data_IF_230917654893
#
_entry.id   IF_230917654893
#
_cell.length_a   1.000
_cell.length_b   1.000
_cell.length_c   1.000
_cell.angle_alpha   90.00
_cell.angle_beta   90.00
_cell.angle_gamma   90.00
#
_symmetry.space_group_name_H-M   'P 1'
#
loop_
_entity.id
_entity.type
_entity.pdbx_description
1 polymer ?
#
# COMPACT_ATOMS: atom_id res chain seq x y z
N UNK A 1 20.39 24.69 -10.77
CA UNK A 1 20.45 23.77 -11.53
C UNK A 1 19.76 22.51 -11.09
N UNK A 2 18.53 22.60 -11.94
CA UNK A 2 17.77 21.05 -10.99
C UNK A 2 17.96 19.64 -12.14
N UNK A 3 18.76 18.86 -11.29
CA UNK A 3 19.04 17.74 -12.44
C UNK A 3 18.09 17.02 -13.44
N UNK A 4 18.29 16.74 -14.14
CA UNK A 4 17.39 16.03 -14.97
C UNK A 4 17.36 14.26 -14.64
N UNK A 5 18.21 14.10 -13.56
CA UNK A 5 18.15 12.65 -13.60
C UNK A 5 17.26 11.79 -12.79
N UNK A 6 16.14 12.45 -12.19
CA UNK A 6 15.29 11.64 -10.94
C UNK A 6 14.50 10.84 -12.15
N UNK A 7 14.02 11.07 -13.19
CA UNK A 7 12.79 10.36 -14.26
C UNK A 7 13.50 8.91 -13.95
N UNK A 8 14.33 8.46 -14.74
CA UNK A 8 14.89 7.31 -14.73
C UNK A 8 14.99 6.38 -13.77
N UNK A 9 15.12 6.40 -12.53
CA UNK A 9 14.91 5.74 -12.07
C UNK A 9 13.59 5.21 -10.63
N UNK A 10 12.45 6.47 -11.68
CA UNK A 10 11.55 5.35 -10.68
C UNK A 10 10.12 4.70 -11.72
N UNK A 11 10.39 4.47 -12.70
CA UNK A 11 9.98 3.74 -13.69
C UNK A 11 10.49 2.07 -13.92
N UNK A 12 11.31 1.93 -13.28
CA UNK A 12 11.71 0.50 -12.66
C UNK A 12 11.55 -0.11 -11.33
N UNK A 13 10.51 0.95 -10.59
CA UNK A 13 10.24 0.22 -9.31
C UNK A 13 9.02 -0.47 -9.50
N UNK A 14 8.10 -0.27 -10.50
CA UNK A 14 6.66 -1.21 -10.13
C UNK A 14 7.19 -1.83 -11.42
N UNK A 15 7.80 -2.56 -12.19
CA UNK A 15 8.19 -4.15 -12.35
C UNK A 15 8.65 -4.88 -11.83
N UNK A 16 9.87 -4.51 -11.14
CA UNK A 16 10.64 -5.25 -10.09
C UNK A 16 9.87 -6.58 -9.21
N UNK A 17 8.51 -5.87 -8.84
CA UNK A 17 7.86 -6.60 -7.49
C UNK A 17 6.96 -7.22 -8.38
N UNK A 18 7.06 -7.71 -10.20
CA UNK A 18 5.92 -8.17 -10.64
C UNK A 18 6.71 -8.74 -11.16
N UNK A 19 7.58 -9.44 -11.11
CA UNK A 19 8.51 -10.67 -11.81
C UNK A 19 7.37 -12.01 -11.13
N UNK A 20 7.26 -12.19 -10.15
CA UNK A 20 7.06 -13.78 -9.40
C UNK A 20 5.25 -13.59 -9.98
N UNK A 21 4.88 -14.40 -10.84
CA UNK A 21 3.25 -14.83 -11.07
C UNK A 21 2.72 -13.94 -12.54
N UNK A 22 3.51 -14.47 -13.69
CA UNK A 22 2.41 -13.90 -14.90
C UNK A 22 2.39 -15.25 -15.19
N UNK A 23 1.90 -16.48 -14.49
CA UNK A 23 1.11 -17.41 -15.02
C UNK A 23 -0.06 -17.17 -14.61
N UNK A 24 -1.31 -17.09 -15.76
CA UNK A 24 -2.51 -15.96 -15.19
C UNK A 24 -2.37 -14.48 -15.42
N UNK A 25 -2.19 -14.10 -16.58
CA UNK A 25 -2.73 -12.81 -16.83
C UNK A 25 -4.01 -13.30 -16.66
N UNK A 26 -4.66 -13.43 -15.88
CA UNK A 26 -6.46 -13.38 -15.95
C UNK A 26 -7.20 -12.61 -16.98
N UNK A 27 -7.87 -13.22 -17.62
CA UNK A 27 -8.62 -12.05 -19.02
C UNK A 27 -8.99 -10.89 -18.19
N UNK A 28 -8.46 -9.75 -17.65
CA UNK A 28 -9.31 -8.46 -17.26
C UNK A 28 -10.23 -8.11 -18.51
N UNK A 29 -11.37 -8.04 -17.49
CA UNK A 29 -12.16 -7.35 -18.23
C UNK A 29 -12.16 -6.07 -18.95
N UNK A 30 -12.21 -5.78 -20.66
CA UNK A 30 -11.73 -4.90 -21.14
C UNK A 30 -12.93 -4.00 -21.49
N UNK A 31 -13.16 -2.84 -21.21
CA UNK A 31 -14.41 -1.94 -21.46
C UNK A 31 -14.19 -1.37 -23.20
N UNK A 32 -12.98 -0.98 -23.58
CA UNK A 32 -13.08 -1.36 -24.64
C UNK A 32 -13.48 -2.96 -25.77
N UNK A 33 -13.08 -3.51 -25.27
CA UNK A 33 -13.73 -4.77 -25.67
C UNK A 33 -14.75 -5.44 -25.87
N UNK A 34 -15.61 -4.70 -24.58
CA UNK A 34 -16.94 -5.10 -24.46
C UNK A 34 -17.53 -3.91 -24.93
N UNK A 35 -17.38 -2.54 -25.27
CA UNK A 35 -17.48 -1.48 -26.42
C UNK A 35 -17.94 -2.18 -27.80
N UNK A 36 -16.87 -3.07 -28.21
CA UNK A 36 -16.65 -3.50 -29.68
C UNK A 36 -18.49 -4.61 -29.68
N UNK A 37 -18.13 -5.81 -28.73
CA UNK A 37 -18.90 -6.79 -28.47
C UNK A 37 -20.57 -5.99 -28.57
N UNK A 38 -20.72 -4.68 -27.78
CA UNK A 38 -22.20 -3.90 -27.88
C UNK A 38 -22.22 -3.38 -29.08
N UNK A 39 -21.19 -3.01 -29.79
CA UNK A 39 -21.61 -2.17 -31.31
C UNK A 39 -21.63 -3.33 -32.01
N UNK A 40 -20.97 -4.23 -32.25
CA UNK A 40 -21.71 -5.61 -33.28
C UNK A 40 -23.41 -6.36 -32.97
N UNK A 41 -23.34 -6.29 -31.28
CA UNK A 41 -25.02 -6.90 -31.02
C UNK A 41 -26.06 -5.84 -31.78
N UNK A 42 -26.08 -4.59 -31.45
CA UNK A 42 -26.80 -3.66 -32.22
C UNK A 42 -26.54 -3.80 -33.43
N UNK A 43 -25.62 -4.04 -34.52
CA UNK A 43 -25.55 -4.52 -35.69
C UNK A 43 -26.37 -5.64 -35.77
N UNK A 44 -26.40 -6.73 -35.41
CA UNK A 44 -26.99 -7.79 -35.64
C UNK A 44 -28.78 -7.72 -34.83
N UNK A 45 -28.67 -6.46 -34.55
CA UNK A 45 -30.22 -6.58 -33.49
C UNK A 45 -30.12 -7.40 -32.88
N UNK A 46 -29.55 -7.84 -32.21
CA UNK A 46 -29.82 -9.03 -30.99
C UNK A 46 -30.25 -8.14 -29.84
N UNK A 47 -31.54 -7.66 -29.81
CA UNK A 47 -31.79 -7.33 -28.45
C UNK A 47 -31.92 -7.92 -27.20
N UNK A 48 -32.11 -9.08 -27.20
CA UNK A 48 -31.54 -10.07 -25.84
C UNK A 48 -29.82 -10.02 -25.98
N UNK A 49 -29.18 -9.81 -26.33
CA UNK A 49 -27.50 -9.67 -26.18
C UNK A 49 -27.07 -8.65 -25.72
N UNK A 50 -28.03 -7.38 -26.08
CA UNK A 50 -27.62 -6.07 -26.58
C UNK A 50 -28.11 -5.83 -24.50
N UNK A 51 -28.67 -6.53 -24.35
CA UNK A 51 -29.61 -6.04 -22.92
C UNK A 51 -28.89 -6.73 -21.70
N UNK A 52 -28.35 -7.81 -22.19
CA UNK A 52 -27.05 -8.77 -21.11
C UNK A 52 -25.79 -8.19 -21.46
N UNK A 53 -25.81 -7.25 -22.18
CA UNK A 53 -24.10 -6.52 -22.18
C UNK A 53 -24.26 -5.45 -21.70
N UNK A 54 -25.80 -4.73 -21.21
CA UNK A 54 -26.08 -3.68 -20.34
C UNK A 54 -26.42 -3.87 -18.76
N UNK A 55 -26.26 -5.64 -18.64
CA UNK A 55 -26.63 -5.68 -17.23
C UNK A 55 -25.65 -5.19 -16.35
N UNK A 56 -25.14 -3.94 -15.70
CA UNK A 56 -23.93 -3.21 -14.72
C UNK A 56 -24.15 -4.55 -13.45
N UNK A 57 -25.06 -5.41 -12.97
CA UNK A 57 -25.03 -6.46 -12.27
C UNK A 57 -23.68 -7.88 -12.38
N UNK A 58 -23.78 -8.18 -14.00
CA UNK A 58 -23.19 -8.62 -14.38
C UNK A 58 -21.57 -8.70 -14.43
N UNK A 59 -21.82 -7.80 -15.24
CA UNK A 59 -19.94 -6.54 -15.45
C UNK A 59 -19.65 -6.14 -13.69
N UNK A 60 -19.69 -6.17 -13.13
CA UNK A 60 -19.67 -5.91 -11.24
C UNK A 60 -18.75 -7.24 -11.32
N UNK A 61 -19.48 -8.58 -11.52
CA UNK A 61 -19.10 -9.45 -11.54
C UNK A 61 -17.55 -9.40 -11.97
N UNK A 62 -17.17 -8.71 -12.92
CA UNK A 62 -16.15 -8.79 -13.57
C UNK A 62 -14.94 -8.45 -12.84
N UNK A 63 -15.25 -7.56 -11.64
CA UNK A 63 -14.29 -6.78 -10.47
C UNK A 63 -13.99 -7.63 -9.49
N UNK A 64 -14.73 -8.93 -9.12
CA UNK A 64 -14.13 -9.91 -8.79
C UNK A 64 -12.68 -9.62 -8.18
N UNK A 65 -12.30 -9.94 -6.73
CA UNK A 65 -11.16 -10.03 -6.04
C UNK A 65 -10.46 -11.19 -6.79
N UNK A 66 -9.39 -11.47 -7.13
CA UNK A 66 -8.42 -12.80 -7.69
C UNK A 66 -8.43 -13.64 -6.68
N UNK A 67 -8.34 -15.23 -6.58
CA UNK A 67 -8.14 -15.97 -5.58
C UNK A 67 -7.32 -15.85 -4.89
N UNK A 68 -6.27 -15.31 -5.20
CA UNK A 68 -4.91 -14.53 -4.47
C UNK A 68 -5.07 -13.98 -3.86
N UNK A 69 -5.32 -12.91 -4.23
CA UNK A 69 -5.64 -11.75 -3.60
C UNK A 69 -6.92 -12.30 -2.29
N UNK A 70 -7.93 -12.96 -2.38
CA UNK A 70 -8.68 -13.46 -1.26
C UNK A 70 -8.01 -14.59 -0.23
N UNK A 71 -6.92 -15.34 -0.85
CA UNK A 71 -6.50 -15.98 -0.18
C UNK A 71 -5.36 -15.12 0.80
N UNK A 72 -5.02 -14.10 0.37
CA UNK A 72 -3.95 -13.47 0.77
C UNK A 72 -4.86 -12.51 2.27
N UNK A 73 -5.67 -11.61 1.78
CA UNK A 73 -6.89 -11.03 2.81
C UNK A 73 -7.21 -12.26 3.95
N UNK A 74 -7.29 -13.21 3.44
CA UNK A 74 -7.94 -14.34 4.51
C UNK A 74 -7.05 -14.35 5.64
N UNK A 75 -5.85 -14.71 5.23
CA UNK A 75 -4.76 -15.40 5.92
C UNK A 75 -4.24 -13.64 6.67
N UNK A 76 -4.08 -12.84 6.10
CA UNK A 76 -4.09 -11.59 6.86
C UNK A 76 -5.28 -11.06 8.45
N UNK A 77 -6.36 -11.93 7.70
CA UNK A 77 -7.56 -11.56 8.61
C UNK A 77 -7.60 -12.38 9.77
N UNK A 78 -7.07 -13.59 9.52
CA UNK A 78 -6.58 -14.81 10.83
C UNK A 78 -5.35 -14.18 11.32
N UNK A 79 -4.66 -14.09 10.74
CA UNK A 79 -2.97 -13.37 11.59
C UNK A 79 -3.41 -12.36 12.54
N UNK A 80 -4.03 -11.66 12.08
CA UNK A 80 -4.80 -10.21 13.23
C UNK A 80 -5.44 -10.40 14.13
N UNK A 81 -6.73 -11.72 13.73
CA UNK A 81 -7.37 -12.25 14.85
C UNK A 81 -5.90 -13.03 16.11
N UNK A 82 -5.27 -13.58 15.93
CA UNK A 82 -4.54 -14.08 16.37
C UNK A 82 -3.31 -13.53 17.05
N UNK A 83 -3.05 -12.26 16.33
CA UNK A 83 -2.18 -11.17 17.20
C UNK A 83 -3.29 -10.47 18.10
N UNK A 84 -4.54 -10.02 18.22
CA UNK A 84 -4.89 -9.80 19.02
C UNK A 84 -5.34 -10.57 20.25
N UNK A 85 -5.42 -11.70 20.00
CA UNK A 85 -5.29 -13.10 20.78
C UNK A 85 -3.85 -12.87 21.91
N UNK A 86 -3.12 -12.21 21.23
CA UNK A 86 -1.42 -12.36 21.88
C UNK A 86 -0.69 -13.21 21.09
N UNK A 87 -1.41 -14.51 20.31
CA UNK A 87 -0.52 -15.17 19.79
C UNK A 87 0.33 -14.91 18.52
N UNK A 88 1.09 -14.11 18.90
CA UNK A 88 2.13 -13.36 17.79
C UNK A 88 3.04 -14.47 17.20
N UNK A 89 3.55 -15.36 17.67
CA UNK A 89 4.35 -15.95 16.75
C UNK A 89 3.35 -16.85 15.82
N UNK A 90 2.25 -17.30 16.10
CA UNK A 90 1.27 -18.02 15.04
C UNK A 90 0.73 -17.08 13.97
N UNK A 91 0.66 -15.81 14.34
CA UNK A 91 0.25 -14.49 13.19
C UNK A 91 1.06 -14.11 12.20
N UNK A 92 2.52 -14.78 12.73
CA UNK A 92 3.64 -14.06 12.12
C UNK A 92 4.04 -15.47 11.32
N UNK A 93 3.43 -16.39 11.76
CA UNK A 93 3.60 -17.98 10.45
C UNK A 93 2.52 -17.66 9.36
N UNK A 94 1.22 -16.97 9.90
CA UNK A 94 0.59 -16.60 8.62
C UNK A 94 0.77 -15.54 7.95
N UNK A 95 1.37 -14.53 8.49
CA UNK A 95 1.72 -13.42 7.87
C UNK A 95 3.31 -14.02 6.74
N UNK A 96 3.84 -14.61 7.23
CA UNK A 96 4.81 -15.32 6.26
C UNK A 96 4.17 -16.18 4.98
N UNK A 97 2.97 -16.51 4.90
CA UNK A 97 2.41 -17.43 4.01
C UNK A 97 1.66 -16.36 3.04
N UNK A 98 1.86 -14.86 2.54
CA UNK A 98 1.59 -14.02 2.33
C UNK A 98 2.93 -13.79 0.75
N UNK A 99 2.59 -14.14 -0.13
CA UNK A 99 3.73 -14.31 -1.46
C UNK A 99 4.13 -12.43 -1.22
N UNK A 100 5.80 -12.34 -1.48
CA UNK A 100 6.09 -11.01 -1.96
C UNK A 100 5.67 -9.94 -2.97
N UNK A 101 5.00 -11.42 -3.88
CA UNK A 101 4.28 -10.56 -5.01
C UNK A 101 2.43 -9.98 -4.86
N UNK A 102 2.60 -10.35 -3.48
CA UNK A 102 1.35 -9.63 -3.24
C UNK A 102 1.04 -8.44 -3.15
N UNK A 103 -0.14 -7.65 -3.29
CA UNK A 103 -0.63 -6.17 -3.40
C UNK A 103 -0.31 -5.77 -2.03
N UNK A 104 -0.76 -6.79 -1.43
CA UNK A 104 -0.66 -6.55 0.33
C UNK A 104 0.54 -6.99 1.32
N UNK A 105 1.91 -7.17 0.24
CA UNK A 105 3.06 -7.51 0.92
C UNK A 105 3.34 -6.57 1.68
N UNK A 106 3.27 -5.06 1.75
CA UNK A 106 3.79 -4.30 2.54
C UNK A 106 3.05 -4.46 3.44
N UNK A 107 1.52 -4.32 3.51
CA UNK A 107 1.30 -3.85 5.31
C UNK A 107 1.35 -5.49 6.12
N UNK A 108 1.78 -6.77 5.11
CA UNK A 108 2.26 -7.68 5.92
C UNK A 108 3.46 -7.40 6.34
N UNK A 109 4.24 -7.14 5.92
CA UNK A 109 6.21 -7.13 6.39
C UNK A 109 5.57 -5.75 7.48
N UNK A 110 4.79 -4.97 7.47
CA UNK A 110 4.68 -4.11 8.89
C UNK A 110 4.17 -4.29 9.58
N UNK A 111 2.86 -5.41 9.25
CA UNK A 111 2.15 -6.32 10.80
C UNK A 111 3.38 -7.30 11.10
N UNK A 112 4.10 -8.01 10.62
CA UNK A 112 4.97 -8.84 11.00
C UNK A 112 6.43 -8.20 12.14
N UNK A 113 6.34 -7.24 11.93
CA UNK A 113 7.19 -6.12 12.54
C UNK A 113 6.70 -5.82 13.33
N UNK A 114 5.44 -5.50 13.80
CA UNK A 114 4.45 -5.64 14.78
C UNK A 114 4.72 -6.86 15.95
N UNK A 115 4.59 -7.82 15.25
CA UNK A 115 4.08 -8.99 16.01
C UNK A 115 6.06 -9.19 16.76
N UNK A 116 6.99 -8.85 16.21
CA UNK A 116 7.92 -9.17 16.55
C UNK A 116 8.26 -8.30 17.52
N UNK A 117 7.97 -7.02 17.34
CA UNK A 117 8.32 -6.36 18.61
C UNK A 117 7.34 -6.85 19.69
N UNK A 118 6.27 -6.81 19.34
CA UNK A 118 4.97 -7.23 20.84
C UNK A 118 6.07 -8.62 20.98
N UNK A 119 6.65 -9.56 20.77
CA UNK A 119 7.61 -10.62 21.30
C UNK A 119 8.70 -10.19 21.70
N UNK A 120 9.04 -9.16 21.92
CA UNK A 120 10.20 -8.15 22.51
C UNK A 120 11.43 -8.53 22.20
N UNK A 121 11.00 -8.54 20.51
CA UNK A 121 12.31 -9.06 19.72
C UNK A 121 12.32 -7.49 18.76
N UNK A 122 12.93 -6.24 19.04
CA UNK A 122 12.71 -4.98 18.53
C UNK A 122 13.91 -5.17 17.21
N UNK A 123 14.90 -5.32 17.68
CA UNK A 123 15.76 -5.99 16.35
C UNK A 123 15.48 -5.96 15.20
N UNK A 124 14.60 -7.44 15.35
CA UNK A 124 13.92 -8.08 14.36
C UNK A 124 12.87 -7.17 13.48
N UNK A 125 12.26 -6.47 14.73
CA UNK A 125 10.70 -5.37 13.73
C UNK A 125 11.69 -4.27 13.04
N UNK A 126 13.06 -3.94 13.74
CA UNK A 126 13.60 -2.81 13.17
C UNK A 126 13.89 -3.33 11.91
N UNK A 127 14.65 -4.94 11.36
CA UNK A 127 14.37 -5.15 9.91
C UNK A 127 13.46 -5.25 8.85
N UNK A 128 12.47 -5.62 9.45
CA UNK A 128 11.07 -5.75 8.98
C UNK A 128 11.17 -3.85 8.27
N UNK A 129 10.73 -3.33 9.40
CA UNK A 129 10.64 -1.81 8.87
C UNK A 129 11.51 -0.99 8.18
N UNK A 130 13.11 -1.64 8.08
CA UNK A 130 14.27 -1.36 7.29
C UNK A 130 13.92 -1.30 6.03
N UNK A 131 13.28 -2.35 5.69
CA UNK A 131 12.76 -3.05 4.34
C UNK A 131 11.61 -1.85 3.90
N UNK A 132 10.60 -1.51 4.54
CA UNK A 132 9.47 -0.79 4.19
C UNK A 132 9.91 1.04 3.86
N UNK A 133 11.07 1.08 4.23
CA UNK A 133 11.28 2.35 4.28
C UNK A 133 12.94 2.44 3.43
N UNK A 134 12.50 1.85 3.04
CA UNK A 134 14.56 1.43 1.86
C UNK A 134 13.90 2.86 0.71
N UNK A 135 14.91 3.55 0.05
CA UNK A 135 14.76 4.49 -0.29
C UNK A 135 13.46 3.90 -2.02
N UNK A 136 13.32 3.02 -2.27
CA UNK A 136 12.69 2.12 -3.22
C UNK A 136 10.91 2.02 -2.95
N UNK A 137 10.98 1.68 -1.51
CA UNK A 137 9.30 1.87 -1.19
C UNK A 137 8.91 3.32 -0.10
N UNK A 138 9.96 4.04 0.41
CA UNK A 138 9.59 5.22 1.13
C UNK A 138 8.45 6.17 0.98
N UNK A 139 7.85 6.22 -0.32
CA UNK A 139 7.20 6.93 -0.97
C UNK A 139 5.82 6.11 -0.71
N UNK A 140 5.79 4.58 -1.03
CA UNK A 140 4.50 3.76 -1.50
C UNK A 140 3.93 3.44 0.03
N UNK A 141 4.89 3.18 0.84
CA UNK A 141 4.72 2.59 2.05
C UNK A 141 3.61 3.82 3.14
N UNK A 142 3.15 3.07 4.03
CA UNK A 142 2.25 3.98 5.10
C UNK A 142 2.92 4.54 6.01
N UNK A 143 2.38 5.36 6.77
CA UNK A 143 3.59 6.29 7.61
C UNK A 143 3.52 5.60 9.02
N UNK A 144 3.11 4.48 9.05
CA UNK A 144 3.21 3.51 10.31
C UNK A 144 4.72 2.45 10.14
N UNK A 145 5.24 2.32 9.32
CA UNK A 145 6.32 1.91 9.00
C UNK A 145 7.12 2.77 9.53
N UNK A 146 7.56 3.94 9.36
CA UNK A 146 8.13 4.99 9.99
C UNK A 146 8.05 5.04 11.97
N UNK A 147 6.99 4.90 12.26
CA UNK A 147 6.27 4.96 13.34
C UNK A 147 7.09 3.85 13.85
N UNK A 148 6.87 2.31 13.41
CA UNK A 148 7.19 1.30 13.88
C UNK A 148 9.11 1.16 13.74
N UNK A 149 9.68 1.43 12.83
CA UNK A 149 10.92 1.44 13.18
C UNK A 149 11.51 2.66 14.40
N UNK A 150 11.16 3.81 14.21
CA UNK A 150 11.25 4.85 15.29
C UNK A 150 10.97 4.15 17.08
N UNK A 151 10.00 3.53 16.84
CA UNK A 151 9.79 2.69 18.06
C UNK A 151 10.56 1.55 18.14
N UNK A 152 10.73 1.20 17.51
CA UNK A 152 12.23 -0.26 17.71
C UNK A 152 13.41 0.72 17.67
N UNK A 153 13.73 1.80 17.27
CA UNK A 153 15.18 2.41 17.43
C UNK A 153 14.93 2.61 18.88
N UNK A 154 14.21 3.82 19.52
CA UNK A 154 13.71 3.91 20.49
C UNK A 154 13.80 2.97 21.71
N UNK A 155 13.78 1.38 21.29
CA UNK A 155 13.45 0.92 22.46
C UNK A 155 14.83 0.05 22.53
N UNK A 156 15.74 -0.02 21.55
CA UNK A 156 17.17 -0.30 21.42
C UNK A 156 18.28 0.66 21.63
N UNK A 157 17.70 2.35 22.28
CA UNK A 157 18.27 3.41 22.86
C UNK A 157 18.77 3.39 21.20
N UNK A 158 18.96 3.84 20.08
CA UNK A 158 19.57 4.30 19.04
C UNK A 158 18.85 5.58 19.16
N UNK A 159 18.80 6.36 20.07
CA UNK A 159 18.23 7.89 19.38
C UNK A 159 18.85 8.96 18.45
N UNK A 160 20.10 8.80 18.09
CA UNK A 160 20.54 9.28 16.73
C UNK A 160 19.50 8.64 15.60
N UNK A 161 19.10 7.17 15.41
CA UNK A 161 18.64 6.97 14.25
C UNK A 161 16.79 7.64 14.30
N UNK A 162 16.59 7.20 15.89
CA UNK A 162 15.26 7.30 16.06
C UNK A 162 15.02 9.28 15.17
N UNK A 163 15.57 10.01 15.54
CA UNK A 163 15.76 11.72 15.13
C UNK A 163 15.92 10.94 13.13
N UNK A 164 16.72 10.19 13.12
CA UNK A 164 16.75 10.49 11.13
C UNK A 164 15.78 10.18 10.75
N UNK A 165 14.80 8.81 11.44
CA UNK A 165 13.72 8.08 10.60
C UNK A 165 12.39 9.05 10.60
N UNK A 166 12.16 10.11 12.23
CA UNK A 166 11.57 11.04 11.90
C UNK A 166 11.21 12.33 10.85
N UNK A 167 12.82 12.65 10.75
CA UNK A 167 13.36 13.66 9.66
C UNK A 167 12.68 12.99 8.55
N UNK A 168 13.36 11.86 7.88
CA UNK A 168 12.99 11.28 6.98
C UNK A 168 11.52 10.90 6.82
N UNK A 169 10.81 10.40 7.39
CA UNK A 169 9.30 10.59 7.30
C UNK A 169 8.94 11.96 7.05
N UNK A 170 9.10 13.29 7.62
CA UNK A 170 8.74 14.18 7.14
C UNK A 170 9.19 14.79 5.74
N UNK A 171 10.32 14.30 5.33
CA UNK A 171 11.35 14.42 4.02
C UNK A 171 10.12 13.96 2.56
N UNK A 172 9.99 12.53 3.03
CA UNK A 172 9.19 11.78 2.18
C UNK A 172 7.68 11.34 2.07
N UNK A 173 6.98 11.89 3.07
CA UNK A 173 5.85 11.69 3.30
C UNK A 173 4.74 12.95 3.07
N UNK A 174 5.41 13.81 3.33
CA UNK A 174 4.86 15.05 3.77
C UNK A 174 4.02 15.45 2.17
N UNK A 175 4.36 15.53 0.92
CA UNK A 175 3.39 15.52 -0.41
C UNK A 175 2.40 14.91 -0.46
N UNK A 176 2.81 13.22 -0.44
CA UNK A 176 1.78 12.11 -0.03
C UNK A 176 0.80 12.67 0.53
N UNK A 177 0.78 12.64 2.04
CA UNK A 177 0.10 13.35 3.25
C UNK A 177 -1.26 14.61 3.48
N UNK A 178 -0.31 15.32 1.84
CA UNK A 178 -0.81 16.89 1.70
C UNK A 178 -1.75 16.54 0.46
N UNK A 179 -1.72 15.89 -0.39
CA UNK A 179 -2.30 15.37 -1.29
C UNK A 179 -3.42 14.39 -1.02
N UNK A 180 -3.39 13.38 0.34
CA UNK A 180 -4.56 12.26 0.31
C UNK A 180 -5.26 13.64 1.37
N UNK A 181 -4.65 14.83 1.76
CA UNK A 181 -5.49 15.78 2.76
C UNK A 181 -6.67 16.43 2.03
N UNK A 182 -6.19 16.55 0.85
CA UNK A 182 -7.05 17.24 -0.43
C UNK A 182 -8.15 16.24 -0.87
N UNK A 183 -7.12 15.40 -0.80
CA UNK A 183 -8.67 13.81 -1.54
C UNK A 183 -9.73 13.89 -0.19
N UNK A 184 -10.13 14.14 0.90
CA UNK A 184 -10.40 13.78 1.93
C UNK A 184 -11.58 14.91 1.70
N UNK A 185 -11.22 16.06 1.52
CA UNK A 185 -12.16 17.24 0.59
C UNK A 185 -12.97 17.35 -0.78
N UNK A 186 -11.91 17.40 -1.62
CA UNK A 186 -12.10 17.00 -3.04
C UNK A 186 -12.60 16.14 -3.75
N UNK A 187 -12.07 14.92 -3.19
CA UNK A 187 -12.61 13.55 -3.47
C UNK A 187 -11.87 13.23 -4.68
N UNK A 188 -11.71 14.00 -5.89
CA UNK A 188 -10.74 13.75 -6.43
C UNK A 188 -9.26 14.73 -6.89
N UNK A 189 -8.50 14.31 -7.59
CA UNK A 189 -7.15 15.13 -8.02
C UNK A 189 -6.35 14.94 -9.13
N UNK A 190 -5.73 15.20 -9.54
CA UNK A 190 -5.41 15.34 -10.96
C UNK A 190 -4.48 13.70 -11.34
N UNK A 191 -4.19 13.07 -10.38
CA UNK A 191 -3.38 11.61 -10.20
C UNK A 191 -4.37 10.93 -10.48
N UNK A 192 -5.44 10.91 -9.97
CA UNK A 192 -6.79 9.99 -9.58
C UNK A 192 -8.06 10.36 -11.46
N UNK A 193 -7.71 11.52 -11.74
CA UNK A 193 -8.21 12.05 -13.18
C UNK A 193 -7.17 11.10 -14.16
N UNK A 194 -6.17 11.36 -13.75
CA UNK A 194 -5.19 10.68 -14.84
C UNK A 194 -5.41 8.67 -15.31
N UNK A 195 -5.84 8.51 -13.53
CA UNK A 195 -5.88 6.57 -13.94
C UNK A 195 -7.10 6.47 -14.38
N UNK A 196 -8.06 7.33 -14.08
CA UNK A 196 -9.39 6.94 -14.58
C UNK A 196 -9.56 7.50 -16.11
N UNK A 197 -8.81 8.39 -16.54
CA UNK A 197 -8.61 8.32 -18.07
C UNK A 197 -8.31 7.01 -19.24
N UNK A 198 -6.75 6.75 -18.42
CA UNK A 198 -6.01 5.42 -19.03
C UNK A 198 -6.64 3.89 -18.79
N UNK A 199 -7.90 3.92 -17.28
CA UNK A 199 -9.02 3.04 -16.97
C UNK A 199 -9.89 2.47 -18.17
N UNK A 200 -9.24 0.47 -18.67
CA UNK A 200 -9.78 -0.04 -19.55
C UNK A 200 -10.00 -1.22 -18.92
N UNK A 201 -9.12 -1.64 -18.26
CA UNK A 201 -9.00 -2.59 -17.68
C UNK A 201 -9.15 -2.94 -16.14
N UNK A 202 -10.28 -3.87 -15.79
CA UNK A 202 -10.60 -4.27 -14.21
C UNK A 202 -10.47 -5.51 -14.51
N UNK A 203 -10.07 -5.90 -12.64
CA UNK A 203 -9.90 -5.09 -11.68
C UNK A 203 -8.47 -4.36 -12.30
N UNK A 204 -8.29 -3.05 -11.65
CA UNK A 204 -7.31 -2.23 -11.61
C UNK A 204 -5.86 -2.64 -10.65
N UNK A 205 -4.86 -2.87 -11.18
CA UNK A 205 -3.26 -3.37 -10.44
C UNK A 205 -2.97 -2.16 -10.18
N UNK A 206 -1.29 -2.05 -9.23
CA UNK A 206 -0.58 -1.37 -9.07
C UNK A 206 -0.07 -0.91 -10.02
N UNK A 207 0.41 -1.67 -11.16
CA UNK A 207 0.77 -1.28 -12.55
C UNK A 207 -0.03 -0.29 -13.27
N UNK A 208 -1.49 -0.61 -13.48
CA UNK A 208 -2.16 0.42 -14.35
C UNK A 208 -1.96 1.80 -13.28
N UNK A 209 -1.60 1.93 -12.45
CA UNK A 209 -1.50 3.30 -11.80
C UNK A 209 -0.43 4.02 -11.81
N UNK A 210 0.77 3.62 -11.88
CA UNK A 210 1.72 3.82 -12.48
C UNK A 210 2.28 5.37 -10.86
N UNK A 211 3.02 6.55 -11.15
CA UNK A 211 3.14 7.41 -10.40
C UNK A 211 2.20 7.93 -9.91
N UNK A 212 1.22 7.65 -9.93
CA UNK A 212 -0.59 8.08 -9.73
C UNK A 212 -0.31 7.54 -8.48
N UNK A 213 -0.27 6.04 -7.82
CA UNK A 213 -0.37 5.47 -6.54
C UNK A 213 0.77 6.53 -5.86
N UNK A 214 1.43 7.79 -5.88
CA UNK A 214 2.14 8.40 -4.95
C UNK A 214 1.71 9.54 -4.36
N UNK A 215 0.18 9.79 -5.08
CA UNK A 215 -0.80 11.13 -4.76
C UNK A 215 -2.36 10.59 -4.06
N UNK A 216 -2.32 9.45 -4.03
CA UNK A 216 -3.68 8.60 -3.84
C UNK A 216 -3.53 7.30 -2.68
N UNK A 217 -4.92 7.26 -2.23
CA UNK A 217 -4.79 6.15 -0.47
C UNK A 217 -4.15 5.28 -1.05
N UNK A 218 -3.45 4.48 0.23
CA UNK A 218 -2.43 3.34 -0.14
C UNK A 218 -3.90 2.24 -0.08
N UNK A 219 -3.86 1.38 -1.23
CA UNK A 219 -4.58 0.18 -1.51
C UNK A 219 -6.08 0.67 -2.44
N UNK A 220 -6.02 1.73 -2.77
CA UNK A 220 -7.29 2.33 -3.19
C UNK A 220 -7.72 1.29 -4.65
N UNK A 221 -7.18 1.17 -5.22
CA UNK A 221 -7.08 -0.04 -6.32
C UNK A 221 -7.76 -1.18 -5.88
N UNK A 222 -7.67 -1.66 -4.77
CA UNK A 222 -8.22 -3.01 -4.06
C UNK A 222 -9.83 -2.86 -3.52
N UNK A 223 -9.91 -1.52 -3.34
CA UNK A 223 -11.46 -1.27 -3.32
C UNK A 223 -12.49 -1.86 -3.79
N UNK A 224 -13.31 -2.48 -3.51
CA UNK A 224 -14.44 -3.48 -4.48
C UNK A 224 -15.08 -2.52 -4.77
N UNK A 225 -15.53 -1.48 -3.88
CA UNK A 225 -16.97 -0.71 -4.17
C UNK A 225 -16.16 0.27 -5.19
N UNK A 226 -15.34 1.28 -4.98
CA UNK A 226 -14.14 2.17 -5.68
C UNK A 226 -14.47 1.70 -7.39
N UNK A 227 -13.90 0.24 -7.30
CA UNK A 227 -13.55 -0.67 -8.65
C UNK A 227 -15.05 -0.66 -9.54
N UNK A 228 -16.41 -0.97 -8.55
CA UNK A 228 -17.39 -1.31 -8.99
C UNK A 228 -18.02 0.28 -9.52
N UNK A 229 -17.91 1.24 -9.33
CA UNK A 229 -18.24 2.80 -9.89
C UNK A 229 -17.14 2.96 -10.56
N UNK A 230 -15.88 3.00 -11.00
CA UNK A 230 -15.07 2.77 -11.70
C UNK A 230 -15.67 2.06 -13.09
N UNK A 231 -15.77 1.37 -12.72
CA UNK A 231 -16.45 -0.02 -13.98
C UNK A 231 -17.54 0.70 -14.73
N UNK A 232 -18.35 1.20 -13.86
CA UNK A 232 -19.97 1.74 -14.09
C UNK A 232 -19.71 2.64 -14.98
N UNK A 233 -18.82 3.80 -14.68
CA UNK A 233 -18.87 5.12 -15.23
C UNK A 233 -18.04 4.82 -16.33
N UNK A 234 -17.17 3.96 -16.56
CA UNK A 234 -16.28 3.65 -18.15
C UNK A 234 -16.90 2.88 -19.15
N UNK A 235 -18.12 2.10 -18.59
CA UNK A 235 -18.44 1.01 -19.46
C UNK A 235 -19.89 1.70 -19.91
N UNK A 236 -20.57 3.26 -18.98
CA UNK A 236 -21.48 4.16 -19.68
C UNK A 236 -20.90 4.90 -20.88
N UNK A 237 -19.49 5.55 -20.44
CA UNK A 237 -18.97 6.45 -21.14
C UNK A 237 -18.92 5.68 -22.55
N UNK A 238 -18.85 4.66 -22.78
CA UNK A 238 -18.02 3.69 -23.76
C UNK A 238 -19.47 3.41 -24.40
N UNK A 239 -20.52 3.01 -23.58
CA UNK A 239 -21.69 2.77 -24.24
C UNK A 239 -22.46 3.88 -24.65
N UNK A 240 -22.43 5.12 -24.20
CA UNK A 240 -23.31 6.20 -24.81
C UNK A 240 -22.44 6.50 -26.04
N UNK A 241 -21.02 6.17 -26.31
CA UNK A 241 -20.38 6.65 -27.19
C UNK A 241 -20.52 5.27 -28.37
N UNK A 242 -21.22 4.48 -28.07
CA UNK A 242 -21.39 3.28 -29.10
C UNK A 242 -23.28 3.94 -29.97
N UNK A 243 -23.71 4.20 -28.66
CA UNK A 243 -24.94 4.08 -29.32
C UNK A 243 -25.34 5.52 -29.91
N UNK A 244 -24.50 5.94 -29.53
CA UNK A 244 -24.22 7.89 -30.15
C UNK A 244 -24.16 7.66 -32.02
N UNK A 245 -22.95 7.00 -32.34
CA UNK A 245 -22.38 6.25 -33.44
C UNK A 245 -23.31 5.93 -33.82
N UNK A 246 -24.41 4.80 -33.64
CA UNK A 246 -25.47 3.77 -34.10
C UNK A 246 -26.84 5.05 -34.18
N UNK A 247 -26.89 5.82 -33.91
CA UNK A 247 -27.98 6.30 -33.65
C UNK A 247 -29.73 6.22 -32.86
N UNK A 248 -29.11 5.28 -31.87
CA UNK A 248 -29.81 4.06 -31.66
C UNK A 248 -30.77 4.92 -30.10
N UNK A 249 -31.59 4.62 -29.54
CA UNK A 249 -32.53 4.47 -29.00
C UNK A 249 -32.08 5.59 -27.75
N UNK A 250 -32.94 6.33 -27.68
CA UNK A 250 -32.59 7.97 -26.18
C UNK A 250 -32.54 7.44 -25.24
N UNK A 251 -33.74 6.73 -24.72
CA UNK A 251 -34.51 5.48 -23.38
C UNK A 251 -32.68 4.48 -22.90
N UNK A 252 -32.10 4.30 -23.66
CA UNK A 252 -30.78 3.35 -23.14
C UNK A 252 -29.23 4.67 -23.24
N UNK A 253 -29.28 5.92 -23.71
CA UNK A 253 -28.80 6.77 -23.69
C UNK A 253 -29.29 7.70 -22.21
N UNK A 254 -30.26 7.67 -22.17
CA UNK A 254 -30.61 8.39 -20.61
C UNK A 254 -30.45 7.62 -19.63
N UNK A 255 -30.63 6.14 -19.78
CA UNK A 255 -29.84 5.62 -18.74
C UNK A 255 -28.65 5.09 -18.47
N UNK A 256 -28.33 5.18 -19.60
CA UNK A 256 -26.56 5.35 -19.17
C UNK A 256 -25.94 6.17 -18.82
N UNK A 257 -26.34 7.45 -19.05
CA UNK A 257 -26.34 9.06 -18.81
C UNK A 257 -26.14 9.34 -16.92
N UNK A 258 -27.64 8.48 -16.74
CA UNK A 258 -27.98 8.66 -15.27
C UNK A 258 -26.70 7.75 -14.61
N UNK A 259 -26.72 6.40 -15.23
CA UNK A 259 -25.60 5.62 -14.60
C UNK A 259 -24.13 6.22 -14.23
N UNK A 260 -23.66 7.16 -15.45
CA UNK A 260 -22.74 7.42 -15.68
C UNK A 260 -22.34 8.70 -14.53
N UNK A 261 -23.59 9.35 -14.16
CA UNK A 261 -23.67 10.92 -13.23
C UNK A 261 -23.37 9.64 -11.88
N UNK A 262 -24.50 9.11 -11.74
CA UNK A 262 -24.20 8.42 -10.56
C UNK A 262 -23.04 7.18 -9.68
N UNK A 263 -22.62 7.16 -10.76
CA UNK A 263 -21.51 5.93 -10.38
C UNK A 263 -20.31 7.78 -10.30
N UNK A 264 -19.77 8.13 -11.07
CA UNK A 264 -19.00 9.74 -11.17
C UNK A 264 -19.45 10.42 -9.08
N UNK A 265 -19.98 10.14 -9.26
CA UNK A 265 -20.99 11.06 -7.87
C UNK A 265 -20.61 10.17 -6.65
N UNK A 266 -20.97 8.97 -7.06
CA UNK A 266 -20.60 7.54 -5.68
C UNK A 266 -19.04 7.10 -5.56
N UNK A 267 -18.00 7.13 -6.89
CA UNK A 267 -16.43 7.22 -6.88
C UNK A 267 -16.18 8.12 -5.94
N UNK A 268 -16.51 9.75 -6.10
CA UNK A 268 -15.85 10.54 -5.34
C UNK A 268 -16.19 10.53 -4.23
N UNK A 269 -17.26 10.19 -3.42
CA UNK A 269 -17.87 10.57 -2.18
C UNK A 269 -16.68 8.83 -1.75
N UNK A 270 -16.75 8.15 -2.46
CA UNK A 270 -15.87 6.73 -2.16
C UNK A 270 -14.53 7.09 -1.73
N UNK A 271 -13.86 7.54 -2.61
CA UNK A 271 -12.19 8.29 -2.61
C UNK A 271 -12.23 9.12 -1.31
N UNK A 272 -13.35 10.06 -1.31
CA UNK A 272 -13.01 11.17 -0.04
C UNK A 272 -13.75 10.36 1.61
N UNK A 273 -14.30 8.86 1.55
CA UNK A 273 -13.93 8.26 2.28
C UNK A 273 -12.77 7.65 2.79
N UNK A 274 -11.92 6.95 1.33
CA UNK A 274 -10.74 6.17 1.96
C UNK A 274 -9.89 7.08 2.18
N UNK A 275 -9.61 8.66 1.34
CA UNK A 275 -8.48 9.58 1.73
C UNK A 275 -8.95 9.90 3.15
N UNK A 276 -10.65 10.12 3.67
CA UNK A 276 -10.41 10.76 5.26
C UNK A 276 -9.87 9.33 6.00
N UNK A 277 -10.34 8.32 5.96
CA UNK A 277 -9.66 7.28 7.09
C UNK A 277 -8.34 7.59 6.92
N UNK A 278 -7.63 7.40 5.37
CA UNK A 278 -5.56 7.25 5.38
C UNK A 278 -5.53 8.72 6.46
N UNK A 279 -6.36 9.26 6.43
CA UNK A 279 -5.61 11.04 6.84
C UNK A 279 -5.80 11.50 8.72
N UNK A 280 -7.15 10.49 8.80
CA UNK A 280 -7.10 10.38 10.48
C UNK A 280 -5.59 9.51 10.73
N UNK A 281 -5.64 8.33 10.04
CA UNK A 281 -4.50 7.47 10.25
C UNK A 281 -3.27 8.25 10.55
N UNK A 282 -3.02 8.80 9.58
CA UNK A 282 -1.64 9.65 9.23
C UNK A 282 -1.76 10.52 10.41
N UNK A 283 -2.62 11.29 11.12
CA UNK A 283 -2.48 12.04 11.72
C UNK A 283 -2.09 11.80 13.59
N UNK A 284 -2.75 10.43 13.64
CA UNK A 284 -2.56 9.13 14.52
C UNK A 284 -1.37 9.47 14.81
N UNK A 285 -0.32 9.02 13.32
CA UNK A 285 0.71 8.69 13.46
C UNK A 285 1.95 9.65 13.77
N UNK A 286 1.25 10.77 13.09
CA UNK A 286 1.93 11.87 13.23
C UNK A 286 2.60 12.81 14.62
N UNK A 287 1.18 12.25 15.73
CA UNK A 287 0.84 12.37 17.51
C UNK A 287 1.93 11.37 17.79
N UNK A 288 1.96 10.30 17.37
CA UNK A 288 2.83 8.93 17.88
C UNK A 288 4.72 9.18 17.81
N UNK A 289 4.52 9.61 16.17
CA UNK A 289 6.05 9.73 15.78
C UNK A 289 7.07 10.91 16.95
N UNK A 290 5.61 12.05 16.83
CA UNK A 290 6.31 12.79 17.75
C UNK A 290 6.61 12.78 19.57
N UNK A 291 5.65 11.79 19.90
CA UNK A 291 5.91 11.31 20.91
C UNK A 291 7.18 10.42 21.20
N UNK A 292 7.24 9.78 20.34
CA UNK A 292 8.90 8.85 20.45
C UNK A 292 10.00 9.78 19.75
N UNK A 293 10.32 11.04 19.41
CA UNK A 293 10.63 12.11 19.42
C UNK A 293 10.83 12.76 20.97
N UNK A 294 9.87 12.98 21.59
CA UNK A 294 10.07 13.84 22.85
C UNK A 294 10.48 12.42 23.77
N UNK A 295 10.47 11.40 23.87
CA UNK A 295 10.82 10.62 24.82
C UNK A 295 12.27 10.53 24.21
N UNK A 296 12.83 10.22 22.86
CA UNK A 296 14.20 9.92 22.57
C UNK A 296 15.17 11.65 22.90
N UNK A 297 14.10 12.29 22.90
CA UNK A 297 14.89 13.52 23.72
C UNK A 297 15.48 13.93 25.10
N UNK A 298 14.52 13.04 26.09
CA UNK A 298 14.19 12.88 27.42
C UNK A 298 15.62 12.35 27.47
N UNK A 299 15.41 10.94 27.15
CA UNK A 299 16.10 9.88 27.57
C UNK A 299 17.64 10.06 26.83
N UNK A 300 17.81 11.22 25.67
CA UNK A 300 19.09 11.05 25.73
C UNK A 300 19.56 12.73 27.06
N UNK A 301 19.15 13.07 27.54
CA UNK A 301 19.52 13.88 28.65
C UNK A 301 19.39 13.50 30.03
N UNK A 302 18.83 12.23 30.24
CA UNK A 302 18.73 11.65 31.11
C UNK A 302 19.99 10.44 31.07
N UNK A 303 20.13 9.37 30.40
CA UNK A 303 20.80 8.52 30.02
C UNK A 303 22.35 8.57 29.52
N UNK A 304 22.65 10.17 29.34
CA UNK A 304 24.22 10.56 29.38
C UNK A 304 25.10 10.14 30.30
N UNK A 305 24.61 10.01 31.40
CA UNK A 305 24.84 9.35 32.70
C UNK A 305 25.16 7.75 32.83
N UNK A 306 24.76 7.50 32.27
CA UNK A 306 24.71 6.08 32.72
C UNK A 306 25.16 5.12 31.14
N UNK A 307 26.95 5.32 31.25
CA UNK A 307 28.11 4.84 31.05
C UNK A 307 28.01 3.53 30.24
N UNK A 308 28.85 3.68 29.22
CA UNK A 308 29.46 2.35 28.52
C UNK A 308 29.03 1.04 29.06
N UNK A 309 28.95 0.53 30.28
CA UNK A 309 29.26 -0.53 31.07
C UNK A 309 28.12 -1.45 31.53
N UNK A 310 26.90 -0.94 30.43
CA UNK A 310 25.54 -1.68 31.05
C UNK A 310 25.36 -2.32 29.40
N UNK A 311 26.30 -2.51 28.43
CA UNK A 311 25.90 -2.50 26.90
C UNK A 311 26.43 -3.79 26.91
N UNK A 312 25.56 -5.02 26.35
CA UNK A 312 25.94 -5.96 25.32
C UNK A 312 25.91 -6.19 24.72
N UNK A 313 27.30 -6.35 23.14
CA UNK A 313 27.05 -6.68 22.02
C UNK A 313 26.54 -8.15 21.98
N UNK A 314 25.64 -8.26 21.21
CA UNK A 314 25.08 -9.28 20.49
C UNK A 314 26.02 -9.68 18.99
N UNK A 315 26.06 -10.97 19.05
CA UNK A 315 26.15 -11.84 17.98
C UNK A 315 25.51 -12.10 16.99
N UNK A 316 25.71 -11.98 15.88
CA UNK A 316 24.81 -12.36 14.40
C UNK A 316 24.98 -14.05 14.57
N UNK A 317 23.95 -14.45 13.94
CA UNK A 317 23.10 -15.83 13.68
C UNK A 317 24.59 -16.17 13.06
N UNK A 318 25.16 -17.76 13.16
CA UNK A 318 25.92 -18.38 12.78
C UNK A 318 25.33 -18.80 11.29
N UNK A 319 25.52 -18.24 10.23
CA UNK A 319 24.76 -18.57 8.93
C UNK A 319 25.60 -20.18 8.25
N UNK A 320 24.70 -20.96 7.67
CA UNK A 320 25.01 -22.24 7.16
C UNK A 320 25.94 -21.79 5.93
N UNK A 321 26.60 -22.86 5.39
CA UNK A 321 28.01 -22.82 3.99
C UNK A 321 27.46 -22.28 3.09
N UNK A 322 25.98 -22.07 2.90
CA UNK A 322 25.46 -22.03 1.49
C UNK A 322 24.85 -20.45 1.41
N UNK A 323 24.88 -19.34 2.50
CA UNK A 323 24.50 -18.18 3.44
C UNK A 323 25.98 -17.06 2.94
N UNK A 324 25.64 -16.30 2.07
CA UNK A 324 26.24 -14.86 2.03
C UNK A 324 26.19 -13.99 2.92
N UNK A 325 26.48 -13.21 3.56
CA UNK A 325 26.28 -12.09 4.92
C UNK A 325 27.03 -10.93 4.15
N UNK A 326 26.10 -9.70 3.87
CA UNK A 326 26.74 -8.60 3.86
C UNK A 326 26.78 -7.79 5.13
N UNK A 327 27.98 -6.78 4.94
CA UNK A 327 27.40 -5.70 6.16
C UNK A 327 26.79 -4.35 5.42
N UNK A 328 25.72 -3.95 5.96
CA UNK A 328 24.92 -2.62 5.77
C UNK A 328 25.43 -1.74 5.08
N UNK A 329 25.46 -1.18 3.38
CA UNK A 329 26.40 0.01 3.41
C UNK A 329 25.67 1.05 3.09
N UNK A 330 24.22 1.25 3.47
CA UNK A 330 23.18 1.60 3.49
C UNK A 330 22.28 1.94 1.91
N UNK A 331 22.84 1.00 1.23
CA UNK A 331 22.53 0.62 -0.25
C UNK A 331 21.60 -0.59 -0.33
N UNK A 332 20.26 0.02 -0.52
CA UNK A 332 19.68 -1.42 0.06
C UNK A 332 19.52 -2.15 -1.47
N UNK A 333 19.45 -3.71 -1.69
CA UNK A 333 19.64 -4.24 -3.09
C UNK A 333 18.20 -5.08 -2.81
N UNK A 334 17.54 -5.13 -3.93
CA UNK A 334 16.06 -5.69 -4.16
C UNK A 334 16.37 -7.37 -4.13
N UNK A 335 16.98 -8.10 -3.83
CA UNK A 335 17.10 -9.35 -2.85
C UNK A 335 17.43 -9.26 -1.76
N UNK A 336 17.98 -7.96 -1.45
CA UNK A 336 18.40 -8.32 0.40
C UNK A 336 17.08 -7.37 0.99
N UNK A 337 15.46 -7.46 0.48
CA UNK A 337 14.57 -7.06 0.97
C UNK A 337 13.76 -8.14 1.89
N UNK A 338 13.51 -7.97 2.96
CA UNK A 338 13.02 -8.35 3.91
C UNK A 338 13.86 -9.89 4.21
N UNK A 339 15.31 -9.62 4.04
CA UNK A 339 16.21 -10.52 4.60
C UNK A 339 16.82 -9.72 5.71
N UNK A 340 16.95 -8.59 6.16
CA UNK A 340 17.41 -7.94 6.92
C UNK A 340 18.18 -8.60 8.31
N UNK A 341 19.13 -8.67 8.96
CA UNK A 341 19.40 -9.21 10.62
C UNK A 341 20.06 -8.03 11.01
N UNK A 342 19.37 -7.88 12.14
CA UNK A 342 19.49 -6.52 13.41
C UNK A 342 20.07 -6.68 14.35
N UNK A 343 21.38 -6.72 14.88
CA UNK A 343 22.06 -6.98 16.31
C UNK A 343 22.56 -6.11 16.60
N UNK A 344 21.80 -5.80 17.85
CA UNK A 344 21.79 -3.82 18.27
C UNK A 344 22.24 -4.49 20.08
N UNK A 345 23.12 -3.58 20.43
CA UNK A 345 23.21 -3.63 21.90
C UNK A 345 21.93 -3.25 22.94
N UNK A 346 21.37 -4.05 23.60
CA UNK A 346 20.52 -3.90 24.14
C UNK A 346 20.92 -2.79 25.11
N UNK A 347 19.60 -2.00 25.58
CA UNK A 347 19.41 -1.04 26.13
C UNK A 347 19.45 -1.53 27.83
N UNK A 348 20.12 -1.06 29.12
CA UNK A 348 20.39 -1.48 30.22
C UNK A 348 19.09 -1.38 30.90
N UNK A 349 18.57 -2.49 30.92
CA UNK A 349 17.29 -2.81 31.51
C UNK A 349 17.40 -2.63 33.11
N UNK A 350 16.39 -1.52 33.85
CA UNK A 350 16.72 -1.92 35.33
C UNK A 350 17.60 -0.59 35.73
N UNK A 351 17.38 0.58 34.91
CA UNK A 351 17.53 2.07 35.96
C UNK A 351 16.47 2.32 36.38
N UNK A 352 16.70 2.32 37.35
CA UNK A 352 15.10 2.79 38.67
C UNK A 352 15.95 4.19 38.72
N UNK A 353 14.44 5.23 37.98
CA UNK A 353 14.99 6.62 38.16
C UNK A 353 15.27 6.56 39.92
N UNK A 354 16.28 7.35 40.65
CA UNK A 354 15.61 7.97 42.08
C UNK A 354 14.89 9.50 41.70
N UNK A 355 13.87 9.44 42.16
CA UNK A 355 13.01 10.32 42.61
C UNK A 355 13.36 11.33 43.10
#
# INVERSE_FOLDING_TARGET
MISKTSLVSQLLMVTALSVGHNALAAERFSVKDWGNSLEASLADKSGKKTLELLDFKNLEGKVAISKDDNNAKNKIKKARELFAQGKYSQALALYNEVPRGSDYWFQVVEEKGWAQFRMNSPEKALAQSKTLISPQFAEVVNAEAYFLQSLAELKICDYKSVFKTTQAFKEKQRDRIASVQALSKEGFNEAFLNVLKKADKFPLTAADMGDSMLKLPVLFYKDLELQKQMLRFKASQKGMEVLAANNTQRTLQTQLDQINKESFVNMKVRMQQLAADETVENKRIIGKLNLVEVEAIQRVHTDQQLADSAYSEGKFQETNSDQLVFKDDGRPWIDELDKYDVVTKSCAQNVRRKM
#
